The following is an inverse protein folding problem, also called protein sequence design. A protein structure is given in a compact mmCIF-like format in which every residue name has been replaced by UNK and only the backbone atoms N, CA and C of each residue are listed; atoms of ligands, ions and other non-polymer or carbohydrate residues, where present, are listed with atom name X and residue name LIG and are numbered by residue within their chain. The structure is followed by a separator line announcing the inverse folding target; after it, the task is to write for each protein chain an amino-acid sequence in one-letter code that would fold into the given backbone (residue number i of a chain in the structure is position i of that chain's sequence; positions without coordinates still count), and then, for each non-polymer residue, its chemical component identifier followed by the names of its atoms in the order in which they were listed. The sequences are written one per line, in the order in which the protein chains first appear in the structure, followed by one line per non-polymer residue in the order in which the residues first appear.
data_IF_864642424668
#
_entry.id   IF_864642424668
#
_cell.length_a   1.000
_cell.length_b   1.000
_cell.length_c   1.000
_cell.angle_alpha   90.00
_cell.angle_beta   90.00
_cell.angle_gamma   90.00
#
_symmetry.space_group_name_H-M   'P 1'
#
loop_
_entity.id
_entity.type
_entity.pdbx_description
1 polymer ?
#
# COMPACT_ATOMS: atom_id res chain seq x y z
N UNK A 1 20.43 -20.86 0.37
CA UNK A 1 19.29 -20.21 -0.86
C UNK A 1 17.94 -20.31 -0.91
N UNK A 2 17.38 -21.59 0.04
CA UNK A 2 15.72 -22.04 -0.43
C UNK A 2 15.34 -20.98 0.73
N UNK A 3 15.86 -20.62 1.75
CA UNK A 3 14.90 -19.93 3.09
C UNK A 3 14.68 -18.62 2.42
N UNK A 4 15.70 -17.85 1.66
CA UNK A 4 16.03 -16.28 0.89
C UNK A 4 14.60 -16.50 -0.08
N UNK A 5 14.42 -17.70 -0.78
CA UNK A 5 13.64 -17.37 -1.89
C UNK A 5 11.89 -17.61 -1.41
N UNK A 6 12.00 -18.49 -0.05
CA UNK A 6 10.44 -18.39 0.58
C UNK A 6 9.96 -17.24 1.02
N UNK A 7 11.18 -17.09 1.93
CA UNK A 7 10.97 -15.54 2.44
C UNK A 7 10.59 -14.39 1.13
N UNK A 8 11.49 -14.05 0.43
CA UNK A 8 10.94 -13.41 -1.05
C UNK A 8 9.61 -13.34 -1.38
N UNK A 9 8.94 -14.64 -1.68
CA UNK A 9 7.91 -15.06 -1.87
C UNK A 9 6.56 -14.82 -1.03
N UNK A 10 6.74 -14.91 0.81
CA UNK A 10 6.03 -14.92 1.11
C UNK A 10 5.74 -13.33 1.34
N UNK A 11 6.82 -12.09 1.46
CA UNK A 11 6.93 -10.85 1.25
C UNK A 11 6.10 -10.17 0.14
N UNK A 12 6.23 -10.93 -0.91
CA UNK A 12 5.36 -10.78 -2.20
C UNK A 12 3.89 -11.15 -1.94
N UNK A 13 3.46 -12.29 -1.53
CA UNK A 13 1.99 -12.28 -1.11
C UNK A 13 1.53 -11.66 -0.26
N UNK A 14 2.06 -10.90 0.79
CA UNK A 14 1.33 -10.27 1.94
C UNK A 14 1.81 -8.70 1.85
N UNK A 15 2.39 -8.09 0.57
CA UNK A 15 2.50 -7.19 0.42
C UNK A 15 1.66 -6.35 -0.63
N UNK A 16 0.60 -5.81 -0.73
CA UNK A 16 -0.37 -6.28 -1.88
C UNK A 16 -0.53 -4.04 -1.90
N UNK A 17 -0.14 -3.47 -1.10
CA UNK A 17 -0.27 -1.97 -1.18
C UNK A 17 1.11 -1.68 -1.91
N UNK A 18 2.15 -2.02 -1.49
CA UNK A 18 3.13 -1.66 -2.40
C UNK A 18 3.43 -1.98 -3.84
N UNK A 19 3.14 -3.49 -4.57
CA UNK A 19 2.65 -3.85 -5.89
C UNK A 19 1.90 -2.88 -6.12
N UNK A 20 0.72 -2.51 -5.92
CA UNK A 20 -0.82 -1.81 -6.39
C UNK A 20 0.44 -0.17 -6.57
N UNK A 21 1.44 0.34 -5.76
CA UNK A 21 1.33 1.78 -5.89
C UNK A 21 3.00 1.84 -6.33
N UNK A 22 4.10 0.39 -6.66
CA UNK A 22 5.24 0.97 -7.31
C UNK A 22 5.27 1.43 -8.67
N UNK A 23 4.37 1.09 -9.35
CA UNK A 23 4.09 1.85 -10.96
C UNK A 23 2.57 1.60 -11.44
N UNK A 24 1.93 2.59 -10.97
CA UNK A 24 0.63 2.90 -11.24
C UNK A 24 0.65 3.58 -12.46
N UNK A 25 -0.23 2.65 -13.30
CA UNK A 25 -1.23 2.80 -14.56
C UNK A 25 -1.07 4.64 -14.45
N UNK A 26 -0.55 5.50 -15.37
CA UNK A 26 -1.39 6.51 -16.03
C UNK A 26 -0.64 7.64 -14.22
N UNK A 27 0.08 7.12 -13.86
CA UNK A 27 0.27 8.05 -12.41
C UNK A 27 -1.14 8.15 -11.41
N UNK A 28 -1.79 7.28 -11.38
CA UNK A 28 -3.58 7.29 -10.85
C UNK A 28 -3.50 6.01 -10.41
N UNK A 29 -4.14 5.80 -8.93
CA UNK A 29 -4.80 4.79 -8.64
C UNK A 29 -5.79 5.17 -8.14
N UNK A 30 -6.90 4.01 -7.55
CA UNK A 30 -7.97 4.31 -7.34
C UNK A 30 -8.09 3.43 -5.95
N UNK A 31 -8.28 4.72 -4.61
CA UNK A 31 -8.21 3.80 -3.15
C UNK A 31 -9.57 3.72 -2.71
N UNK A 32 -10.59 2.46 -2.66
CA UNK A 32 -11.48 2.15 -2.71
C UNK A 32 -11.60 1.08 -1.57
N UNK A 33 -12.41 0.78 -0.36
CA UNK A 33 -12.36 -0.29 0.29
C UNK A 33 -13.94 0.10 0.84
N UNK A 34 -14.53 -1.40 0.85
CA UNK A 34 -16.32 -1.87 0.60
C UNK A 34 -17.06 -0.98 0.27
N UNK A 35 -16.85 -0.34 -1.33
CA UNK A 35 -17.49 0.87 -1.67
C UNK A 35 -17.64 2.06 -1.19
N UNK A 36 -16.23 2.54 -0.30
CA UNK A 36 -16.41 3.69 0.56
C UNK A 36 -15.08 4.54 -0.27
N UNK A 37 -14.94 5.32 -0.79
CA UNK A 37 -13.47 6.12 -1.23
C UNK A 37 -13.07 6.66 0.15
N UNK A 38 -11.34 6.77 -0.44
CA UNK A 38 -10.91 7.36 0.20
C UNK A 38 -10.60 8.83 0.07
N UNK A 39 -10.58 9.57 0.80
CA UNK A 39 -10.42 11.15 0.80
C UNK A 39 -8.78 11.66 0.71
N UNK A 40 -8.03 10.52 0.64
CA UNK A 40 -6.84 11.05 -0.21
C UNK A 40 -6.64 11.73 -1.43
N UNK A 41 -5.59 12.50 -1.83
CA UNK A 41 -6.11 13.30 -3.41
C UNK A 41 -4.86 12.35 -4.15
N UNK A 42 -3.72 12.47 -3.50
CA UNK A 42 -2.18 12.28 -3.92
C UNK A 42 -1.74 11.23 -2.53
N UNK A 43 -0.82 10.24 -3.08
CA UNK A 43 0.44 9.59 -2.20
C UNK A 43 1.58 9.82 -2.34
N UNK A 44 2.46 10.26 -2.03
CA UNK A 44 3.89 10.14 -1.89
C UNK A 44 4.25 8.62 -2.35
N UNK A 45 5.60 8.63 -3.99
CA UNK A 45 5.85 7.04 -4.22
C UNK A 45 6.85 6.47 -3.35
N UNK A 46 7.60 7.82 -2.46
CA UNK A 46 8.32 6.95 -1.68
C UNK A 46 7.40 6.79 -0.08
N UNK A 47 7.53 5.18 0.64
CA UNK A 47 6.86 4.55 1.24
C UNK A 47 5.22 4.44 0.72
N UNK A 48 5.37 4.42 -0.41
CA UNK A 48 4.02 4.57 -1.23
C UNK A 48 3.09 3.01 -0.14
N UNK A 49 3.22 2.35 0.12
CA UNK A 49 2.54 0.94 0.59
C UNK A 49 1.86 1.65 1.68
N UNK A 50 2.46 1.96 2.46
CA UNK A 50 2.40 2.54 3.93
C UNK A 50 1.21 3.30 3.44
N UNK A 51 1.99 4.53 2.94
CA UNK A 51 0.64 5.81 2.24
C UNK A 51 -0.53 5.45 1.59
N UNK A 52 -0.46 4.02 0.84
CA UNK A 52 -1.77 3.45 0.64
C UNK A 52 -3.00 3.13 1.64
N UNK A 53 -2.18 2.22 2.44
CA UNK A 53 -2.88 2.02 3.95
C UNK A 53 -3.36 2.49 4.82
N UNK A 54 -2.73 3.75 5.13
CA UNK A 54 -3.28 4.88 5.81
C UNK A 54 -4.12 5.42 5.44
N UNK A 55 -4.11 6.07 3.72
CA UNK A 55 -5.00 5.90 3.33
C UNK A 55 -6.07 5.31 2.93
N UNK A 56 -6.25 4.03 2.85
CA UNK A 56 -7.70 2.84 3.36
C UNK A 56 -7.97 3.28 4.21
N UNK A 57 -7.47 3.60 5.28
CA UNK A 57 -7.95 3.97 6.33
C UNK A 57 -8.90 5.40 6.76
N UNK A 58 -8.56 6.47 6.06
CA UNK A 58 -8.50 7.79 5.68
C UNK A 58 -9.66 7.54 4.75
N UNK A 59 -10.97 7.04 4.41
CA UNK A 59 -11.93 7.25 3.81
C UNK A 59 -13.53 7.69 4.33
N UNK A 60 -14.18 7.34 3.21
CA UNK A 60 -16.34 8.01 4.20
C UNK A 60 -16.18 6.95 5.25
N UNK A 61 -16.55 7.56 6.23
CA UNK A 61 -16.99 6.99 7.36
C UNK A 61 -18.38 5.90 7.16
N UNK A 62 -18.58 4.96 7.70
CA UNK A 62 -18.80 4.05 7.88
C UNK A 62 -19.21 3.23 9.15
N UNK A 63 -20.74 2.35 8.96
CA UNK A 63 -20.95 1.93 10.69
C UNK A 63 -20.08 0.51 10.44
N UNK A 64 -19.69 -0.18 9.29
CA UNK A 64 -18.60 -1.23 9.33
C UNK A 64 -17.46 -0.30 9.80
N UNK A 65 -16.31 -1.40 10.78
CA UNK A 65 -15.25 -1.08 10.63
C UNK A 65 -14.56 -1.58 9.22
N UNK A 66 -13.95 -0.38 9.09
CA UNK A 66 -13.35 0.03 7.51
C UNK A 66 -11.95 -0.33 7.59
N UNK A 67 -11.86 -1.27 8.34
CA UNK A 67 -10.37 -1.96 9.00
C UNK A 67 -10.07 -3.41 8.09
N UNK A 68 -10.88 -3.73 7.24
CA UNK A 68 -10.83 -4.87 6.47
C UNK A 68 -11.26 -6.41 7.24
N UNK A 69 -11.09 -7.84 6.72
CA UNK A 69 -11.01 -8.90 7.41
C UNK A 69 -9.81 -8.52 8.39
N UNK A 70 -9.61 -9.85 9.47
CA UNK A 70 -9.14 -9.48 10.58
C UNK A 70 -8.42 -11.17 10.94
N UNK A 71 -7.56 -11.67 11.43
CA UNK A 71 -7.02 -12.73 11.64
C UNK A 71 -6.57 -12.61 13.39
N UNK A 72 -7.22 -13.08 13.87
CA UNK A 72 -6.76 -13.12 15.40
C UNK A 72 -7.16 -11.99 16.27
N UNK A 73 -8.39 -11.40 15.89
CA UNK A 73 -8.63 -9.87 16.62
C UNK A 73 -7.60 -9.01 15.62
N UNK A 74 -6.33 -8.97 14.89
CA UNK A 74 -5.35 -7.91 14.27
C UNK A 74 -6.19 -8.00 12.68
N UNK A 75 -6.31 -6.21 12.59
CA UNK A 75 -6.60 -6.21 10.87
C UNK A 75 -5.72 -6.61 9.79
N UNK A 76 -6.13 -7.09 8.87
CA UNK A 76 -4.91 -7.44 7.64
C UNK A 76 -4.30 -6.47 7.10
N UNK A 77 -5.03 -4.84 7.46
CA UNK A 77 -4.40 -3.95 6.82
C UNK A 77 -3.17 -3.09 7.68
N UNK A 78 -3.24 -3.90 9.21
CA UNK A 78 -2.05 -3.66 10.00
C UNK A 78 -0.47 -4.74 9.16
N UNK A 79 -1.31 -5.77 9.10
CA UNK A 79 -0.30 -6.99 9.01
C UNK A 79 0.59 -6.43 7.46
N UNK A 80 -0.43 -6.17 6.26
CA UNK A 80 -0.40 -5.28 5.02
C UNK A 80 0.94 -4.54 5.20
N UNK A 81 0.64 -3.27 6.49
CA UNK A 81 1.74 -1.98 6.36
C UNK A 81 2.87 -2.95 6.54
N UNK A 82 2.94 -3.49 7.21
CA UNK A 82 4.15 -3.90 7.90
C UNK A 82 5.22 -4.81 7.34
N UNK A 83 4.61 -5.76 6.43
CA UNK A 83 4.93 -6.13 4.57
C UNK A 83 5.60 -4.63 4.16
N UNK A 84 4.18 -3.98 3.87
CA UNK A 84 4.46 -3.21 2.66
C UNK A 84 5.82 -2.11 3.52
N UNK A 85 5.84 -2.04 4.55
CA UNK A 85 7.26 -1.20 4.99
C UNK A 85 8.68 -1.67 4.94
N UNK A 86 8.63 -2.98 4.76
CA UNK A 86 10.25 -3.58 4.25
C UNK A 86 10.03 -3.77 2.78
N UNK A 87 9.19 -3.85 2.22
CA UNK A 87 8.99 -3.59 0.42
C UNK A 87 9.32 -2.39 -0.12
N UNK A 88 8.76 -1.61 0.67
CA UNK A 88 8.83 -0.04 0.14
C UNK A 88 10.42 0.24 0.42
N UNK A 89 11.06 0.01 1.52
CA UNK A 89 12.43 -0.12 2.16
C UNK A 89 13.29 -0.93 1.21
N UNK A 90 12.71 -1.77 0.20
CA UNK A 90 13.73 -2.84 -0.63
C UNK A 90 13.67 -1.63 -2.01
N UNK A 91 12.38 -1.58 -2.42
CA UNK A 91 12.15 -0.63 -3.37
C UNK A 91 12.30 0.97 -3.38
N UNK A 92 12.67 1.44 -2.39
CA UNK A 92 13.43 2.54 -2.19
C UNK A 92 13.98 3.29 -3.02
N UNK A 93 15.06 2.61 -3.63
CA UNK A 93 16.23 3.39 -4.36
C UNK A 93 15.83 4.04 -5.95
N UNK A 94 14.50 2.69 -6.25
CA UNK A 94 13.86 2.81 -7.87
C UNK A 94 12.81 4.20 -7.45
N UNK A 95 11.76 3.88 -5.87
CA UNK A 95 11.37 4.90 -5.94
C UNK A 95 11.41 6.23 -5.61
N UNK A 96 12.59 6.46 -4.92
CA UNK A 96 12.77 7.91 -5.11
C UNK A 96 13.12 8.55 -6.25
N UNK A 97 13.83 7.84 -7.17
CA UNK A 97 13.98 8.29 -8.97
C UNK A 97 12.53 9.00 -9.61
N UNK A 98 11.62 7.94 -9.58
CA UNK A 98 10.46 7.92 -9.84
C UNK A 98 9.39 9.00 -8.86
N UNK A 99 10.09 9.19 -7.56
CA UNK A 99 9.21 10.51 -7.32
C UNK A 99 10.04 11.83 -7.69
N UNK A 100 11.21 11.55 -7.83
CA UNK A 100 11.64 13.22 -8.34
C UNK A 100 11.29 13.15 -9.87
N UNK A 101 11.18 11.94 -10.75
CA UNK A 101 10.43 12.26 -12.31
C UNK A 101 9.43 12.46 -12.53
N UNK A 102 8.19 11.90 -11.54
CA UNK A 102 6.91 11.89 -12.04
C UNK A 102 6.21 12.95 -10.61
N UNK A 103 6.63 12.82 -9.53
CA UNK A 103 6.12 12.94 -8.37
C UNK A 103 4.69 12.74 -7.52
N UNK A 104 4.40 13.30 -7.10
CA UNK A 104 2.70 12.00 -6.30
C UNK A 104 1.98 11.40 -6.93
N UNK A 105 1.92 10.30 -6.86
CA UNK A 105 0.42 9.87 -6.94
C UNK A 105 -0.75 10.10 -7.01
N UNK A 106 -1.82 10.22 -7.84
CA UNK A 106 -2.75 10.87 -7.53
C UNK A 106 -3.75 9.73 -7.51
N UNK A 107 -4.64 9.71 -6.66
CA UNK A 107 -5.74 9.04 -5.84
C UNK A 107 -7.60 9.84 -6.02
N UNK A 108 -7.71 8.93 -6.66
CA UNK A 108 -9.36 9.09 -6.77
C UNK A 108 -9.47 10.03 -8.07
#
# INVERSE_FOLDING_TARGET
MKVLTVFLFTLFICSCATIKTINPYNNHINISHFGKKSYCKDIPRIYSGISYNLCLMYGEPSNKKNIGSSVNNVPLVFIDTVFSAVSDTVVLPYTIVMQAEKGDIKVN
#
